data_IF_222284489622
#
_entry.id   IF_222284489622
#
_cell.length_a   1.000
_cell.length_b   1.000
_cell.length_c   1.000
_cell.angle_alpha   90.00
_cell.angle_beta   90.00
_cell.angle_gamma   90.00
#
_symmetry.space_group_name_H-M   'P 1'
#
loop_
_entity.id
_entity.type
_entity.pdbx_description
1 polymer ?
#
# COMPACT_ATOMS: atom_id res chain seq x y z
N UNK A 1 12.14 -15.67 2.65
CA UNK A 1 11.44 -14.40 2.45
C UNK A 1 12.29 -13.83 1.47
N UNK A 2 11.41 -13.22 0.51
CA UNK A 2 12.37 -11.95 -0.23
C UNK A 2 11.38 -11.00 -0.38
N UNK A 3 11.79 -9.97 0.03
CA UNK A 3 11.24 -8.06 0.03
C UNK A 3 12.10 -7.50 -0.97
N UNK A 4 11.24 -6.61 -2.07
CA UNK A 4 11.98 -5.78 -2.77
C UNK A 4 10.88 -5.57 -3.80
N UNK A 5 11.40 -5.09 -5.39
CA UNK A 5 10.55 -4.98 -6.38
C UNK A 5 10.64 -6.17 -7.33
N UNK A 6 10.05 -6.67 -7.72
CA UNK A 6 9.03 -7.73 -8.55
C UNK A 6 8.86 -7.29 -10.26
N UNK A 7 8.62 -6.01 -10.29
CA UNK A 7 8.24 -5.05 -11.09
C UNK A 7 6.70 -5.85 -11.99
N UNK A 8 6.11 -6.32 -11.29
CA UNK A 8 4.94 -7.26 -11.85
C UNK A 8 3.88 -7.08 -10.95
N UNK A 9 2.91 -7.06 -11.50
CA UNK A 9 1.24 -7.23 -10.63
C UNK A 9 0.89 -8.55 -10.51
N UNK A 10 0.14 -8.81 -9.57
CA UNK A 10 -0.62 -10.11 -9.82
C UNK A 10 -2.36 -10.15 -10.04
N UNK A 11 -2.84 -8.67 -9.62
CA UNK A 11 -3.92 -8.35 -9.76
C UNK A 11 -4.97 -7.36 -10.52
N UNK A 12 -5.60 -7.28 -11.23
CA UNK A 12 -6.12 -5.96 -12.01
C UNK A 12 -6.24 -4.30 -10.89
N UNK A 13 -6.55 -4.97 -9.64
CA UNK A 13 -6.39 -4.23 -8.76
C UNK A 13 -4.77 -3.70 -7.53
N UNK A 14 -4.04 -4.26 -8.33
CA UNK A 14 -2.75 -3.80 -8.09
C UNK A 14 -2.58 -2.59 -9.24
N UNK A 15 -3.37 -2.14 -9.89
CA UNK A 15 -3.00 -1.35 -10.54
C UNK A 15 -4.27 -0.05 -10.71
N UNK A 16 -3.69 1.19 -11.03
CA UNK A 16 -4.69 2.31 -11.26
C UNK A 16 -4.36 2.64 -12.86
N UNK A 17 -5.25 2.77 -13.20
CA UNK A 17 -4.65 3.28 -14.99
C UNK A 17 -3.21 2.23 -15.72
N UNK A 18 -3.61 2.19 -17.06
CA UNK A 18 -3.25 1.70 -17.97
C UNK A 18 -3.57 0.38 -18.08
N UNK A 19 -3.15 -0.62 -18.76
CA UNK A 19 -3.37 -1.52 -19.42
C UNK A 19 -3.29 -3.16 -18.09
N UNK A 20 -4.00 -3.68 -17.84
CA UNK A 20 -3.24 -4.94 -17.33
C UNK A 20 -2.97 -6.14 -17.78
N UNK A 21 -1.24 -6.49 -17.47
CA UNK A 21 -0.95 -7.61 -18.39
C UNK A 21 -1.52 -8.89 -17.90
N UNK A 22 -2.32 -8.96 -18.07
CA UNK A 22 -2.46 -10.86 -17.65
C UNK A 22 -1.79 -12.40 -17.73
N UNK A 23 -1.25 -12.06 -19.27
CA UNK A 23 0.19 -12.82 -19.46
C UNK A 23 1.37 -12.79 -18.09
N UNK A 24 1.63 -11.61 -18.55
CA UNK A 24 3.25 -11.27 -17.16
C UNK A 24 2.25 -11.61 -15.84
N UNK A 25 1.35 -11.40 -15.30
CA UNK A 25 0.49 -11.81 -13.65
C UNK A 25 0.53 -12.95 -13.76
N UNK A 26 0.09 -14.18 -14.82
CA UNK A 26 -0.09 -15.34 -14.82
C UNK A 26 1.22 -15.90 -14.44
N UNK A 27 2.71 -15.74 -15.41
CA UNK A 27 3.92 -15.81 -14.94
C UNK A 27 4.43 -15.91 -13.82
N UNK A 28 4.33 -14.55 -13.07
CA UNK A 28 4.59 -14.02 -11.83
C UNK A 28 3.86 -15.37 -10.78
N UNK A 29 2.43 -15.33 -11.18
CA UNK A 29 2.04 -16.24 -10.04
C UNK A 29 2.26 -17.55 -10.35
N UNK A 30 2.91 -17.99 -11.62
CA UNK A 30 3.48 -19.46 -11.50
C UNK A 30 4.46 -19.53 -11.10
N UNK A 31 5.26 -18.53 -10.73
CA UNK A 31 7.04 -18.46 -9.94
C UNK A 31 6.38 -18.51 -8.68
N UNK A 32 5.52 -17.81 -8.10
CA UNK A 32 5.21 -17.84 -6.90
C UNK A 32 4.85 -19.10 -6.14
N UNK A 33 4.44 -20.01 -6.95
CA UNK A 33 3.55 -21.24 -6.63
C UNK A 33 4.62 -22.09 -6.73
N UNK A 34 5.64 -22.06 -7.83
CA UNK A 34 6.44 -23.31 -8.09
C UNK A 34 7.53 -23.09 -6.97
N UNK A 35 7.67 -21.88 -5.99
CA UNK A 35 8.58 -21.87 -5.03
C UNK A 35 7.83 -21.90 -3.73
N UNK A 36 6.40 -21.85 -3.92
CA UNK A 36 5.83 -22.13 -2.37
C UNK A 36 5.82 -20.70 -1.48
N UNK A 37 5.85 -20.07 -2.62
CA UNK A 37 5.66 -18.77 -1.77
C UNK A 37 4.40 -17.98 -1.87
N UNK A 38 4.35 -17.28 -0.68
CA UNK A 38 2.53 -16.30 -0.59
C UNK A 38 2.61 -14.91 -0.38
N UNK A 39 2.31 -14.03 -0.78
CA UNK A 39 2.23 -12.58 -0.68
C UNK A 39 1.79 -12.59 0.67
N UNK A 40 2.68 -11.81 1.38
CA UNK A 40 2.46 -11.17 2.78
C UNK A 40 1.44 -10.17 2.99
N UNK A 41 0.65 -9.43 3.77
CA UNK A 41 -0.42 -8.90 3.60
C UNK A 41 0.31 -7.57 3.80
N UNK A 42 -0.29 -6.72 3.19
CA UNK A 42 0.27 -4.97 2.67
C UNK A 42 -0.68 -4.42 3.53
N UNK A 43 -0.25 -2.94 4.62
CA UNK A 43 -1.41 -1.87 5.03
C UNK A 43 -0.37 -0.69 4.85
N UNK A 44 -1.26 0.27 5.21
CA UNK A 44 -1.07 1.60 4.19
C UNK A 44 -1.20 2.20 2.86
N UNK A 45 -0.66 2.36 2.43
CA UNK A 45 -1.03 2.59 0.22
C UNK A 45 -1.25 1.34 0.02
N UNK A 46 -2.24 1.35 -1.54
CA UNK A 46 -2.45 0.05 -2.03
C UNK A 46 -1.62 0.33 -3.12
N UNK A 47 -0.76 0.87 -3.65
CA UNK A 47 0.59 1.07 -4.59
C UNK A 47 1.85 1.40 -4.06
N UNK A 48 2.78 0.76 -4.55
CA UNK A 48 4.03 1.12 -3.92
C UNK A 48 5.14 1.88 -5.66
N UNK A 49 4.13 1.81 -6.47
CA UNK A 49 5.14 2.85 -7.39
C UNK A 49 4.40 3.38 -8.18
N UNK A 50 4.83 4.73 -8.26
CA UNK A 50 3.62 5.78 -9.12
C UNK A 50 4.27 6.60 -10.14
N UNK A 51 3.79 6.25 -10.95
CA UNK A 51 4.49 7.61 -12.58
C UNK A 51 3.71 9.33 -12.44
N UNK A 52 4.69 9.79 -12.20
CA UNK A 52 3.73 11.17 -12.22
C UNK A 52 4.12 11.99 -13.71
N UNK A 53 3.10 12.73 -14.36
CA UNK A 53 3.23 13.32 -15.35
C UNK A 53 2.59 14.88 -15.21
N UNK A 54 3.58 16.07 -15.24
CA UNK A 54 2.85 17.50 -15.25
C UNK A 54 2.49 17.49 -13.90
N UNK A 55 3.37 16.80 -12.88
CA UNK A 55 2.68 17.57 -11.64
C UNK A 55 1.65 16.70 -10.73
N UNK A 56 0.69 15.26 -11.85
CA UNK A 56 -0.74 15.06 -11.56
C UNK A 56 -0.10 12.78 -11.75
N UNK A 57 -1.14 12.03 -10.45
CA UNK A 57 -0.58 10.78 -10.79
C UNK A 57 -1.49 10.12 -11.68
N UNK A 58 -0.81 9.78 -12.77
CA UNK A 58 -1.28 9.06 -13.90
C UNK A 58 -1.66 7.75 -13.92
N UNK A 59 -0.65 7.24 -13.32
CA UNK A 59 -0.32 5.95 -12.58
C UNK A 59 0.29 5.33 -11.94
N UNK A 60 -0.32 4.04 -11.48
CA UNK A 60 0.10 3.48 -9.93
C UNK A 60 -0.01 1.95 -10.07
N UNK A 61 1.29 1.32 -9.32
CA UNK A 61 0.95 0.05 -9.18
C UNK A 61 1.66 -0.46 -8.16
N UNK A 62 1.16 -1.53 -7.73
CA UNK A 62 1.72 -2.31 -6.66
C UNK A 62 3.28 -3.48 -7.46
N UNK A 63 4.00 -2.96 -7.26
CA UNK A 63 5.81 -3.52 -7.77
C UNK A 63 6.24 -4.45 -7.01
N UNK A 64 6.48 -3.35 -5.54
CA UNK A 64 7.32 -3.99 -4.44
C UNK A 64 5.97 -4.94 -3.50
N UNK A 65 6.82 -5.94 -3.43
CA UNK A 65 5.97 -6.70 -2.26
C UNK A 65 7.24 -7.82 -1.24
N UNK A 66 6.37 -8.28 -0.11
CA UNK A 66 7.26 -8.98 0.78
C UNK A 66 6.21 -10.43 0.42
N UNK A 67 7.34 -11.62 -0.11
CA UNK A 67 6.96 -13.03 -0.50
C UNK A 67 7.89 -14.13 1.00
N UNK A 68 6.60 -14.63 1.26
CA UNK A 68 7.32 -15.47 2.28
C UNK A 68 7.14 -17.37 2.29
N UNK A 69 7.53 -17.83 2.33
CA UNK A 69 6.83 -19.59 2.34
C UNK A 69 6.20 -19.99 3.38
N UNK A 70 5.86 -21.06 3.78
CA UNK A 70 5.28 -21.25 4.75
C UNK A 70 5.73 -21.58 6.30
N UNK A 71 7.34 -22.23 6.21
CA UNK A 71 7.90 -21.98 6.60
C UNK A 71 8.36 -20.63 7.84
N UNK A 72 8.39 -19.76 6.76
CA UNK A 72 8.71 -18.68 7.24
C UNK A 72 7.06 -17.60 8.09
N UNK A 73 5.86 -18.45 6.91
CA UNK A 73 4.90 -17.35 7.67
C UNK A 73 4.27 -18.20 9.04
N UNK A 74 4.80 -19.70 9.50
CA UNK A 74 4.55 -20.53 10.13
C UNK A 74 5.14 -19.55 11.90
N UNK A 75 6.54 -19.31 11.45
CA UNK A 75 7.38 -18.85 12.57
C UNK A 75 7.46 -17.25 12.70
N UNK A 76 6.62 -16.24 11.89
CA UNK A 76 6.39 -15.29 11.76
C UNK A 76 4.41 -14.85 11.74
N UNK A 77 3.77 -15.49 12.08
CA UNK A 77 2.04 -15.29 11.93
C UNK A 77 1.89 -13.77 11.57
N UNK A 78 1.85 -13.17 12.71
CA UNK A 78 1.90 -11.64 12.74
C UNK A 78 2.58 -10.44 11.76
N UNK A 79 3.76 -11.08 11.11
CA UNK A 79 4.20 -10.62 10.03
C UNK A 79 3.18 -9.42 8.93
N UNK A 80 3.62 -8.39 8.64
CA UNK A 80 2.98 -7.75 7.43
C UNK A 80 3.86 -6.97 6.89
N UNK A 81 3.86 -6.40 6.32
CA UNK A 81 4.24 -5.28 5.47
C UNK A 81 3.59 -3.71 5.24
N UNK A 82 4.30 -2.75 5.71
CA UNK A 82 3.79 -1.65 5.68
C UNK A 82 4.11 -0.62 4.89
N UNK A 83 3.82 0.03 3.97
CA UNK A 83 4.10 0.61 2.36
C UNK A 83 3.88 1.43 3.07
N UNK A 84 5.25 2.81 2.97
CA UNK A 84 5.69 4.28 3.52
C UNK A 84 5.17 5.46 2.90
N UNK A 85 5.09 6.39 3.36
CA UNK A 85 5.57 7.39 2.22
C UNK A 85 6.43 7.76 1.40
N UNK A 86 6.33 7.79 0.18
CA UNK A 86 7.60 8.44 -0.38
C UNK A 86 7.59 9.85 -0.51
N UNK A 87 9.36 10.44 -0.81
CA UNK A 87 9.20 11.39 -0.74
C UNK A 87 9.97 12.09 -2.02
N UNK A 88 11.45 11.41 -2.46
CA UNK A 88 12.16 11.69 -3.65
C UNK A 88 11.93 10.78 -4.56
N UNK A 89 11.42 9.30 -4.29
CA UNK A 89 11.42 7.87 -4.97
C UNK A 89 9.94 7.58 -5.82
N UNK A 90 9.85 7.50 -7.11
CA UNK A 90 8.61 6.96 -7.84
C UNK A 90 7.91 5.63 -7.22
N UNK A 91 8.90 4.99 -6.22
CA UNK A 91 8.48 3.94 -5.31
C UNK A 91 8.64 4.15 -3.84
N UNK A 92 7.41 3.45 -3.14
CA UNK A 92 6.92 4.08 -1.96
C UNK A 92 8.00 2.35 -1.20
N UNK A 93 8.85 3.36 0.16
CA UNK A 93 9.52 2.41 1.17
C UNK A 93 8.53 1.40 1.88
N UNK A 94 8.94 0.10 1.29
CA UNK A 94 8.67 -1.45 2.12
C UNK A 94 9.37 -1.18 3.81
N UNK A 95 8.52 -1.59 4.68
CA UNK A 95 8.86 -2.04 5.92
C UNK A 95 8.25 -2.96 6.47
N UNK A 96 9.55 -4.15 7.07
CA UNK A 96 8.65 -5.42 7.41
C UNK A 96 7.98 -5.14 9.04
N UNK A 97 7.58 -5.59 9.00
CA UNK A 97 7.02 -5.45 10.70
C UNK A 97 6.35 -7.04 11.74
N UNK A 98 6.49 -7.45 12.76
CA UNK A 98 6.67 -8.33 13.14
C UNK A 98 5.61 -8.58 14.49
N UNK A 99 4.62 -7.34 14.77
CA UNK A 99 3.84 -7.31 15.74
C UNK A 99 2.57 -7.55 15.48
N UNK A 100 1.81 -7.27 14.65
CA UNK A 100 0.88 -7.70 14.03
C UNK A 100 -0.23 -6.53 13.36
N UNK A 101 -0.98 -6.77 12.36
CA UNK A 101 -1.89 -5.60 12.02
C UNK A 101 -2.21 -4.69 13.23
N UNK A 102 -1.61 -3.10 13.30
CA UNK A 102 -2.06 -2.48 13.89
C UNK A 102 -4.15 -2.33 14.36
N UNK A 103 -4.27 -2.98 15.34
CA UNK A 103 -5.95 -3.26 16.10
C UNK A 103 -6.08 -1.43 15.48
N UNK A 104 -7.13 -2.03 14.80
CA UNK A 104 -7.86 -0.46 14.78
C UNK A 104 -8.59 -0.17 16.09
N UNK A 105 -8.74 1.37 16.12
CA UNK A 105 -8.31 1.24 17.49
C UNK A 105 -10.33 1.86 17.13
N UNK A 106 -10.82 1.46 17.70
CA UNK A 106 -12.02 1.77 17.91
C UNK A 106 -12.90 2.42 16.42
N UNK A 107 -14.01 3.46 17.14
CA UNK A 107 -14.23 4.70 15.94
C UNK A 107 -13.31 5.67 16.33
N UNK A 108 -12.83 5.86 15.26
CA UNK A 108 -11.57 7.39 15.09
C UNK A 108 -12.81 8.46 15.61
N UNK A 109 -11.77 9.00 16.37
CA UNK A 109 -12.79 9.92 16.83
C UNK A 109 -12.67 11.58 15.87
N UNK A 110 -13.87 12.39 16.00
CA UNK A 110 -13.54 13.23 15.21
C UNK A 110 -12.72 13.97 15.39
N UNK A 111 -11.92 14.44 14.84
CA UNK A 111 -10.16 15.48 15.07
C UNK A 111 -10.70 16.38 13.86
N UNK A 112 -10.79 17.59 14.29
CA UNK A 112 -10.44 18.88 13.57
C UNK A 112 -9.13 19.63 13.90
N UNK A 113 -8.48 20.70 13.03
CA UNK A 113 -7.76 21.17 13.33
C UNK A 113 -8.44 22.92 14.39
N UNK A 114 -7.86 22.86 15.39
CA UNK A 114 -8.57 24.10 16.49
C UNK A 114 -8.29 25.12 16.00
N UNK A 115 -6.89 25.35 15.38
CA UNK A 115 -6.44 26.58 14.62
C UNK A 115 -8.05 27.12 13.36
N UNK A 116 -8.45 26.08 13.22
CA UNK A 116 -9.72 26.79 12.20
C UNK A 116 -10.75 27.88 13.30
N UNK A 117 -11.32 27.33 14.29
CA UNK A 117 -12.21 28.46 15.20
C UNK A 117 -11.77 29.53 15.47
N UNK A 118 -10.26 30.06 15.14
CA UNK A 118 -9.92 31.40 14.80
C UNK A 118 -10.06 32.31 13.80
N UNK A 119 -10.22 31.12 13.02
CA UNK A 119 -10.73 31.58 11.25
C UNK A 119 -12.20 32.40 11.41
N UNK A 120 -11.94 34.06 11.16
CA UNK A 120 -12.84 34.73 10.67
C UNK A 120 -14.04 34.49 10.11
N UNK A 121 -14.11 33.38 9.21
CA UNK A 121 -14.98 33.00 8.03
C UNK A 121 -15.46 31.59 8.81
N UNK A 122 -14.74 31.10 9.95
CA UNK A 122 -15.58 29.74 10.71
C UNK A 122 -16.78 30.26 11.23
N UNK A 123 -17.14 30.69 11.73
CA UNK A 123 -19.39 31.41 11.90
C UNK A 123 -19.69 30.61 11.03
N UNK A 124 -19.86 31.65 10.15
CA UNK A 124 -20.08 31.76 8.90
C UNK A 124 -20.57 30.70 7.94
N UNK A 125 -19.47 29.90 7.93
CA UNK A 125 -18.89 28.79 7.38
C UNK A 125 -19.86 27.16 7.92
N UNK A 126 -19.59 27.31 9.30
CA UNK A 126 -20.60 26.84 10.21
C UNK A 126 -22.37 27.03 9.99
N UNK A 127 -22.85 27.68 10.04
CA UNK A 127 -23.78 28.18 10.17
C UNK A 127 -24.67 27.96 8.72
N UNK A 128 -23.98 27.54 7.87
CA UNK A 128 -24.18 27.44 6.22
C UNK A 128 -24.19 25.73 5.96
N UNK A 129 -24.04 24.87 7.05
CA UNK A 129 -24.02 23.68 6.83
C UNK A 129 -25.15 22.71 7.34
#
# INVERSE_FOLDING_TARGET
MLIGDFNETLSPSDQRGGIFQHSRAAVFANFMDSCNLLDLTTTGGNFTWHRNHNGFRILSKKLDRGLANVEWRLAFPEAFVEILCRFHSDHNPLLLRFGGLPLASGPRPFRFEAAWIDHKDYSALVDKA
#
